data_IF_511926154217
#
_entry.id   IF_511926154217
#
_cell.length_a   1.000
_cell.length_b   1.000
_cell.length_c   1.000
_cell.angle_alpha   90.00
_cell.angle_beta   90.00
_cell.angle_gamma   90.00
#
_symmetry.space_group_name_H-M   'P 1'
#
loop_
_entity.id
_entity.type
_entity.pdbx_description
1 polymer ?
#
# COMPACT_ATOMS: atom_id res chain seq x y z
N UNK A 1 9.45 11.97 11.91
CA UNK A 1 10.06 12.71 10.73
C UNK A 1 10.04 14.72 11.44
N UNK A 2 11.08 15.37 11.24
CA UNK A 2 10.93 16.70 11.53
C UNK A 2 9.72 17.70 10.78
N UNK A 3 9.13 18.10 11.10
CA UNK A 3 8.22 18.86 10.10
C UNK A 3 8.80 20.03 9.78
N UNK A 4 8.52 20.23 8.19
CA UNK A 4 9.14 21.33 7.36
C UNK A 4 10.63 20.76 6.79
N UNK A 5 10.96 19.95 6.87
CA UNK A 5 12.34 18.96 6.06
C UNK A 5 11.82 18.97 4.80
N UNK A 6 12.98 19.25 3.69
CA UNK A 6 13.09 19.57 2.53
C UNK A 6 13.74 18.10 2.32
N UNK A 7 14.15 17.54 1.03
CA UNK A 7 14.03 16.35 0.64
C UNK A 7 14.12 16.50 -0.78
N UNK A 8 15.44 16.01 -1.32
CA UNK A 8 15.71 15.89 -2.89
C UNK A 8 15.06 14.96 -3.75
N UNK A 9 14.70 13.85 -2.58
CA UNK A 9 13.84 12.98 -3.49
C UNK A 9 13.18 12.46 -2.28
N UNK A 10 12.26 11.60 -2.40
CA UNK A 10 10.88 10.94 -1.40
C UNK A 10 10.61 9.61 -2.61
N UNK A 11 10.58 8.56 -1.84
CA UNK A 11 10.56 7.09 -2.37
C UNK A 11 9.37 6.71 -1.35
N UNK A 12 8.34 6.20 -1.75
CA UNK A 12 7.99 5.44 -0.95
C UNK A 12 7.11 4.12 -2.04
N UNK A 13 7.38 2.67 -0.94
CA UNK A 13 6.00 1.81 -1.56
C UNK A 13 4.93 1.65 -0.69
N UNK A 14 3.78 2.84 -0.88
CA UNK A 14 3.01 2.25 -0.60
C UNK A 14 1.84 1.30 -0.91
N UNK A 15 0.96 0.75 0.14
CA UNK A 15 -0.06 -0.33 -0.47
C UNK A 15 -0.83 -0.01 -1.93
N UNK A 16 -0.55 -0.99 -2.33
CA UNK A 16 -0.98 -1.11 -4.12
C UNK A 16 -2.34 -2.02 -4.55
N UNK A 17 -2.17 -2.59 -4.19
CA UNK A 17 -3.35 -3.50 -4.06
C UNK A 17 -5.45 -3.32 -3.83
N UNK A 18 -5.91 -3.63 -4.62
CA UNK A 18 -7.24 -2.75 -4.54
C UNK A 18 -7.84 -4.08 -4.14
N UNK A 19 -8.83 -3.98 -3.05
CA UNK A 19 -9.62 -4.73 -2.17
C UNK A 19 -10.33 -5.74 -2.48
N UNK A 20 -10.58 -5.99 -3.98
CA UNK A 20 -11.45 -6.63 -4.38
C UNK A 20 -10.62 -8.01 -5.46
N UNK A 21 -9.13 -7.35 -5.37
CA UNK A 21 -7.79 -8.42 -5.22
C UNK A 21 -7.88 -9.52 -4.61
N UNK A 22 -8.03 -9.47 -3.05
CA UNK A 22 -7.31 -10.20 -2.51
C UNK A 22 -7.61 -11.52 -2.66
N UNK A 23 -8.71 -12.24 -2.65
CA UNK A 23 -8.48 -13.75 -3.64
C UNK A 23 -7.49 -14.24 -4.84
N UNK A 24 -7.11 -13.30 -5.18
CA UNK A 24 -5.78 -13.69 -6.56
C UNK A 24 -4.66 -13.69 -5.41
N UNK A 25 -4.04 -12.75 -4.55
CA UNK A 25 -3.53 -13.13 -3.81
C UNK A 25 -2.78 -14.50 -3.33
N UNK A 26 -1.76 -14.92 -3.58
CA UNK A 26 -1.07 -15.86 -2.87
C UNK A 26 -0.98 -15.84 -1.17
N UNK A 27 -1.69 -17.50 -0.88
CA UNK A 27 -1.87 -17.65 0.46
C UNK A 27 -1.63 -16.95 1.20
N UNK A 28 -0.24 -17.23 1.59
CA UNK A 28 0.91 -16.85 2.28
C UNK A 28 0.65 -15.54 2.43
N UNK A 29 0.43 -14.57 1.07
CA UNK A 29 0.23 -13.03 1.59
C UNK A 29 -1.01 -12.52 2.24
N UNK A 30 -2.06 -13.32 1.65
CA UNK A 30 -3.23 -12.50 1.55
C UNK A 30 -3.73 -13.06 3.05
N UNK A 31 -2.88 -14.03 3.77
CA UNK A 31 -3.55 -14.52 5.71
C UNK A 31 -2.02 -14.25 6.24
N UNK A 32 -1.08 -13.90 6.04
CA UNK A 32 0.26 -13.74 6.98
C UNK A 32 0.69 -12.28 6.59
N UNK A 33 0.82 -11.58 5.56
CA UNK A 33 1.06 -10.05 5.65
C UNK A 33 0.17 -9.01 6.03
N UNK A 34 0.29 -7.89 6.77
CA UNK A 34 -0.18 -6.81 6.99
C UNK A 34 -1.51 -6.51 5.88
N UNK A 35 -2.83 -6.48 6.26
CA UNK A 35 -3.79 -6.06 5.47
C UNK A 35 -3.28 -5.02 4.83
N UNK A 36 -2.89 -3.69 6.35
CA UNK A 36 -2.59 -2.21 6.08
C UNK A 36 -1.35 -1.72 5.02
N UNK A 37 -0.44 -3.08 4.92
CA UNK A 37 0.59 -3.01 3.97
C UNK A 37 0.39 -3.14 2.27
N UNK A 38 -0.88 -3.58 2.24
CA UNK A 38 -1.07 -4.50 0.48
C UNK A 38 -2.38 -3.67 -0.04
N UNK A 39 -3.35 -3.33 0.73
CA UNK A 39 -4.27 -2.87 0.72
C UNK A 39 -4.98 -0.95 0.43
N UNK A 40 -5.14 -0.74 -0.36
CA UNK A 40 -4.88 1.23 -1.07
C UNK A 40 -6.45 1.41 -1.07
N UNK A 41 -7.38 0.33 -1.29
CA UNK A 41 -8.84 0.80 -1.02
C UNK A 41 -9.77 -0.18 -2.66
N UNK A 42 -10.60 0.30 -3.35
CA UNK A 42 -10.96 -0.12 -4.25
C UNK A 42 -10.68 0.02 -5.14
N UNK A 43 -9.53 0.93 -5.50
CA UNK A 43 -8.72 0.66 -7.18
C UNK A 43 -6.94 0.49 -6.90
N UNK A 44 -6.94 0.56 -5.69
CA UNK A 44 -5.37 0.42 -5.31
C UNK A 44 -4.52 1.66 -5.50
N UNK A 45 -4.99 2.56 -5.75
CA UNK A 45 -4.70 3.62 -5.73
C UNK A 45 -5.31 5.12 -5.02
N UNK A 46 -6.01 4.54 -3.95
CA UNK A 46 -5.91 6.00 -3.00
C UNK A 46 -5.34 6.55 -2.49
N UNK A 47 -4.00 5.66 -2.00
CA UNK A 47 -2.90 6.44 -1.17
C UNK A 47 -2.09 7.38 -2.16
N UNK A 48 -2.38 7.59 -3.48
CA UNK A 48 -1.43 8.09 -4.29
C UNK A 48 -2.25 9.26 -4.79
N UNK A 49 -4.24 9.03 -4.72
CA UNK A 49 -4.69 9.92 -5.03
C UNK A 49 -4.63 11.50 -3.93
#
# INVERSE_FOLDING_TARGET
LIEGQRFHVIVSNPPYVASGEAASLPEEVRDWEPAAALFAGPTGLEVIE
#
